data_IF_234269455966
#
_entry.id   IF_234269455966
#
_cell.length_a   1.000
_cell.length_b   1.000
_cell.length_c   1.000
_cell.angle_alpha   90.00
_cell.angle_beta   90.00
_cell.angle_gamma   90.00
#
_symmetry.space_group_name_H-M   'P 1'
#
loop_
_entity.id
_entity.type
_entity.pdbx_description
1 polymer ?
#
# COMPACT_ATOMS: atom_id res chain seq x y z
N UNK A 1 -8.46 -0.03 -21.88
CA UNK A 1 -7.81 1.48 -20.85
C UNK A 1 -8.64 1.37 -19.93
N UNK A 2 -7.78 0.75 -18.80
CA UNK A 2 -8.57 0.60 -17.25
C UNK A 2 -8.85 1.87 -16.63
N UNK A 3 -9.65 2.70 -16.52
CA UNK A 3 -10.40 4.22 -16.19
C UNK A 3 -10.19 4.06 -14.31
N UNK A 4 -9.19 2.84 -13.74
CA UNK A 4 -9.24 3.22 -12.48
C UNK A 4 -7.87 2.58 -12.19
N UNK A 5 -7.42 3.63 -11.64
CA UNK A 5 -5.45 3.37 -11.25
C UNK A 5 -5.72 2.57 -9.60
N UNK A 6 -5.33 1.38 -9.53
CA UNK A 6 -5.42 0.75 -8.63
C UNK A 6 -3.97 0.93 -7.56
N UNK A 7 -2.45 1.14 -8.31
CA UNK A 7 -1.44 1.44 -7.76
C UNK A 7 -1.13 2.69 -7.89
N UNK A 8 -1.36 3.98 -6.94
CA UNK A 8 -1.06 5.08 -7.16
C UNK A 8 0.58 5.06 -5.87
N UNK A 9 1.29 6.40 -6.33
CA UNK A 9 2.17 6.87 -5.69
C UNK A 9 1.41 7.93 -5.08
N UNK A 10 2.17 8.09 -3.39
CA UNK A 10 1.75 9.58 -2.36
C UNK A 10 2.27 9.25 -1.18
N UNK A 11 2.29 10.48 -0.55
CA UNK A 11 3.29 10.61 0.78
C UNK A 11 2.16 10.13 1.60
N UNK A 12 2.68 9.44 2.58
CA UNK A 12 1.78 8.93 4.02
C UNK A 12 2.39 9.59 5.36
N UNK A 13 2.29 10.50 6.11
CA UNK A 13 3.01 10.86 7.36
C UNK A 13 4.40 11.70 6.76
N UNK A 14 4.79 11.70 5.54
CA UNK A 14 5.95 12.24 4.92
C UNK A 14 6.95 11.20 4.38
N UNK A 15 6.45 9.99 4.33
CA UNK A 15 7.24 8.53 3.66
C UNK A 15 6.73 8.79 2.35
N UNK A 16 7.36 8.35 1.72
CA UNK A 16 6.97 7.81 -0.18
C UNK A 16 6.45 6.78 -0.09
N UNK A 17 4.90 6.70 -0.51
CA UNK A 17 4.30 5.22 -0.39
C UNK A 17 3.91 4.91 -1.95
N UNK A 18 3.95 3.72 -2.53
CA UNK A 18 2.98 3.03 -3.18
C UNK A 18 1.67 2.67 -2.36
N UNK A 19 0.68 2.79 -3.14
CA UNK A 19 -0.66 2.65 -2.05
C UNK A 19 -1.18 1.82 -3.53
N UNK A 20 -1.64 0.33 -3.19
CA UNK A 20 -2.30 -0.27 -3.88
C UNK A 20 -3.63 -1.17 -3.73
N UNK A 21 -5.07 -1.08 -4.33
CA UNK A 21 -5.84 -1.44 -3.68
C UNK A 21 -5.91 -2.70 -4.74
N UNK A 22 -6.34 -3.46 -4.28
CA UNK A 22 -6.89 -5.37 -4.96
C UNK A 22 -7.86 -4.95 -5.64
N UNK A 23 -7.57 -4.97 -7.40
CA UNK A 23 -8.27 -5.63 -8.27
C UNK A 23 -8.93 -6.41 -8.39
N UNK A 24 -10.04 -6.50 -7.45
CA UNK A 24 -11.42 -7.83 -7.28
C UNK A 24 -11.87 -8.74 -8.77
N UNK A 25 -11.51 -9.95 -9.24
CA UNK A 25 -11.99 -10.28 -10.22
C UNK A 25 -12.90 -11.82 -9.80
N UNK A 26 -13.89 -11.20 -9.69
CA UNK A 26 -15.45 -12.27 -9.13
C UNK A 26 -14.66 -13.78 -9.26
N UNK A 27 -14.50 -14.23 -10.20
CA UNK A 27 -14.70 -15.78 -10.36
C UNK A 27 -12.99 -15.90 -9.70
N UNK A 28 -12.23 -15.30 -9.46
CA UNK A 28 -11.32 -15.65 -8.79
C UNK A 28 -10.96 -15.64 -6.96
N UNK A 29 -11.89 -15.22 -6.61
CA UNK A 29 -12.56 -14.52 -5.16
C UNK A 29 -13.59 -15.33 -4.75
N UNK A 30 -14.24 -16.60 -4.99
CA UNK A 30 -15.19 -17.44 -4.15
C UNK A 30 -15.06 -18.26 -3.11
N UNK A 31 -15.53 -17.91 -2.05
CA UNK A 31 -15.40 -19.19 -0.95
C UNK A 31 -14.63 -18.22 0.05
N UNK A 32 -15.26 -16.95 0.56
CA UNK A 32 -15.03 -16.28 1.78
C UNK A 32 -13.57 -15.95 1.86
N UNK A 33 -12.80 -15.88 1.17
CA UNK A 33 -11.51 -15.45 1.37
C UNK A 33 -11.27 -13.93 2.16
N UNK A 34 -10.24 -13.86 3.37
CA UNK A 34 -10.04 -12.57 3.37
C UNK A 34 -8.60 -11.77 2.87
N UNK A 35 -8.68 -10.99 2.10
CA UNK A 35 -7.49 -9.87 1.51
C UNK A 35 -7.53 -8.53 2.02
N UNK A 36 -6.51 -8.05 2.46
CA UNK A 36 -5.94 -6.67 2.77
C UNK A 36 -7.03 -6.19 1.92
N UNK A 37 -7.53 -4.76 2.21
CA UNK A 37 -8.17 -3.39 1.75
C UNK A 37 -7.46 -3.08 0.77
N UNK A 38 -6.28 -2.62 1.30
CA UNK A 38 -5.20 -2.30 0.51
C UNK A 38 -3.84 -2.23 1.08
N UNK A 39 -2.44 -2.25 0.16
CA UNK A 39 -1.31 -2.77 0.36
C UNK A 39 -0.73 -1.32 0.28
N UNK A 40 -0.11 -1.29 1.28
CA UNK A 40 1.30 0.01 0.73
C UNK A 40 2.83 -0.27 1.32
N UNK A 41 3.13 0.04 0.18
CA UNK A 41 4.34 -0.35 0.06
C UNK A 41 5.65 1.06 -0.27
N UNK A 42 6.15 1.11 0.73
CA UNK A 42 7.21 2.28 1.72
C UNK A 42 8.25 1.96 0.60
N UNK A 43 8.47 3.19 0.28
CA UNK A 43 9.57 3.30 -1.22
C UNK A 43 10.92 4.23 -0.68
N UNK A 44 11.84 4.57 0.57
CA UNK A 44 12.63 4.66 0.97
C UNK A 44 13.81 4.20 0.53
N UNK A 45 14.42 5.06 -0.47
CA UNK A 45 16.03 4.78 -1.31
C UNK A 45 16.81 4.65 -0.12
N UNK A 46 16.95 5.12 1.13
CA UNK A 46 18.03 5.08 2.20
C UNK A 46 17.82 4.10 2.31
N UNK A 47 17.12 3.17 3.08
CA UNK A 47 16.82 2.09 3.92
C UNK A 47 16.16 0.82 3.29
N UNK A 48 15.88 0.79 1.68
CA UNK A 48 16.03 -0.37 1.00
C UNK A 48 17.15 -1.39 0.59
N UNK A 49 18.32 -0.43 0.86
CA UNK A 49 20.10 -1.20 1.42
C UNK A 49 20.22 -1.79 2.33
N UNK A 50 18.87 -1.62 3.55
CA UNK A 50 19.13 -2.24 4.54
C UNK A 50 18.74 -3.89 4.99
N UNK A 51 19.85 -4.68 5.66
CA UNK A 51 19.12 -5.87 5.47
C UNK A 51 18.13 -5.93 6.88
N UNK A 52 16.86 -6.62 6.89
CA UNK A 52 15.83 -6.71 7.20
C UNK A 52 14.62 -5.27 7.30
N UNK A 53 14.32 -4.75 6.39
CA UNK A 53 13.86 -3.42 6.15
C UNK A 53 12.22 -4.17 5.30
N UNK A 54 11.43 -3.69 6.16
CA UNK A 54 10.04 -4.32 5.48
C UNK A 54 9.36 -3.18 5.28
N UNK A 55 9.55 -3.07 3.53
CA UNK A 55 8.81 -2.29 2.92
C UNK A 55 7.00 -1.71 2.71
N UNK A 56 6.78 -3.28 3.01
CA UNK A 56 5.18 -3.82 3.09
C UNK A 56 4.57 -3.14 4.39
N UNK A 57 3.60 -2.52 4.32
CA UNK A 57 2.50 -1.96 5.23
C UNK A 57 1.46 -2.78 4.51
N UNK A 58 0.57 -3.05 5.15
CA UNK A 58 -0.53 -3.40 4.77
C UNK A 58 -1.95 -2.95 5.87
N UNK A 59 -3.37 -2.23 5.43
CA UNK A 59 -4.48 -2.89 6.32
C UNK A 59 -4.47 -3.79 7.09
N UNK A 60 -4.51 -3.01 8.13
CA UNK A 60 -4.83 -4.34 9.74
C UNK A 60 -5.97 -4.80 10.12
N UNK A 61 -6.97 -4.46 9.06
CA UNK A 61 -8.05 -4.97 9.13
C UNK A 61 -8.71 -6.00 7.10
N UNK A 62 -8.97 -7.48 7.54
CA UNK A 62 -8.99 -7.99 6.02
C UNK A 62 -10.44 -8.00 5.88
N UNK A 63 -10.46 -7.75 4.68
CA UNK A 63 -12.02 -7.94 4.03
C UNK A 63 -12.19 -9.21 3.78
N UNK A 64 -13.85 -9.55 3.97
CA UNK A 64 -14.28 -10.75 3.25
C UNK A 64 -14.80 -10.64 1.96
N UNK A 65 -14.47 -10.90 0.87
CA UNK A 65 -14.68 -10.27 -0.36
C UNK A 65 -15.88 -11.04 -0.23
N UNK A 66 -17.31 -10.10 -0.74
CA UNK A 66 -18.32 -10.45 -0.16
C UNK A 66 -18.86 -10.05 -1.88
N UNK A 67 -19.67 -10.55 -2.87
CA UNK A 67 -20.11 -10.49 -4.17
C UNK A 67 -20.86 -9.07 -4.41
N UNK A 68 -21.22 -8.74 -2.98
CA UNK A 68 -22.09 -7.47 -3.42
C UNK A 68 -20.98 -5.82 -2.91
N UNK A 69 -20.00 -6.13 -2.41
CA UNK A 69 -19.53 -4.89 -1.86
C UNK A 69 -18.81 -4.37 -3.61
N UNK A 70 -18.53 -5.18 -4.43
CA UNK A 70 -17.13 -5.05 -5.04
C UNK A 70 -17.44 -4.77 -6.34
N UNK A 71 -17.98 -4.19 -7.08
CA UNK A 71 -17.95 -3.08 -8.56
C UNK A 71 -17.35 -1.29 -8.07
N UNK A 72 -16.66 -1.02 -7.71
CA UNK A 72 -16.34 0.29 -7.29
C UNK A 72 -16.62 1.07 -8.33
N UNK A 73 -16.24 0.57 -9.66
CA UNK A 73 -15.92 1.58 -11.18
C UNK A 73 -17.58 1.40 -11.67
N UNK A 74 -18.73 0.50 -11.19
CA UNK A 74 -20.35 1.06 -11.29
C UNK A 74 -21.10 1.79 -10.71
N UNK A 75 -20.47 1.53 -9.35
CA UNK A 75 -21.23 2.39 -8.50
C UNK A 75 -20.42 3.47 -7.99
N UNK A 76 -19.01 4.33 -8.34
CA UNK A 76 -18.89 5.48 -9.05
C UNK A 76 -19.38 5.82 -9.69
N UNK A 77 -19.34 5.14 -11.17
CA UNK A 77 -20.08 5.11 -12.47
C UNK A 77 -21.49 6.08 -12.15
N UNK A 78 -22.22 5.04 -11.38
CA UNK A 78 -23.96 5.42 -11.29
C UNK A 78 -23.33 6.52 -10.09
N UNK A 79 -23.17 7.24 -9.29
CA UNK A 79 -22.69 8.44 -8.41
C UNK A 79 -22.66 9.46 -9.69
N UNK A 80 -21.53 9.60 -10.23
CA UNK A 80 -21.14 10.17 -11.12
C UNK A 80 -22.09 10.55 -12.48
N UNK A 81 -22.68 9.69 -12.70
CA UNK A 81 -24.14 9.47 -13.66
C UNK A 81 -25.38 10.43 -13.10
N UNK A 82 -25.64 10.30 -11.76
CA UNK A 82 -26.95 10.58 -10.96
C UNK A 82 -26.57 12.59 -10.86
N UNK A 83 -25.69 12.65 -9.91
CA UNK A 83 -24.87 14.12 -10.18
C UNK A 83 -24.06 14.63 -11.04
N UNK A 84 -23.77 14.22 -11.92
CA UNK A 84 -22.53 14.86 -12.62
C UNK A 84 -22.88 14.80 -14.60
N UNK A 85 -23.30 13.59 -14.94
CA UNK A 85 -23.37 13.62 -16.31
C UNK A 85 -24.07 14.28 -17.25
N UNK A 86 -24.34 15.52 -16.81
CA UNK A 86 -24.92 16.22 -18.09
C UNK A 86 -24.03 17.56 -18.22
N UNK A 87 -22.62 17.74 -16.79
CA UNK A 87 -21.86 18.54 -16.68
C UNK A 87 -20.92 18.54 -17.43
N UNK A 88 -20.27 17.28 -16.57
CA UNK A 88 -18.73 16.96 -16.22
C UNK A 88 -18.26 16.03 -17.06
N UNK A 89 -16.75 15.04 -16.97
CA UNK A 89 -16.57 13.61 -17.39
C UNK A 89 -15.48 13.46 -16.57
N UNK A 90 -15.59 12.27 -16.55
CA UNK A 90 -14.59 11.64 -15.60
C UNK A 90 -13.04 11.67 -16.19
N UNK A 91 -12.33 11.90 -15.58
CA UNK A 91 -10.84 12.39 -15.83
C UNK A 91 -9.95 11.19 -15.89
N UNK A 92 -10.21 10.74 -14.17
CA UNK A 92 -8.86 9.79 -13.64
C UNK A 92 -9.93 9.13 -12.43
N UNK A 93 -9.38 8.69 -11.74
CA UNK A 93 -9.51 7.78 -10.96
C UNK A 93 -8.64 7.09 -10.02
N UNK A 94 -8.63 7.59 -8.86
CA UNK A 94 -7.37 6.80 -7.97
C UNK A 94 -7.36 6.59 -7.02
N UNK A 95 -6.64 5.61 -6.14
CA UNK A 95 -6.80 4.91 -5.28
C UNK A 95 -5.90 6.14 -3.79
N UNK A 96 -6.37 6.17 -3.01
CA UNK A 96 -4.94 6.80 -2.17
C UNK A 96 -5.85 6.72 -0.04
N UNK A 97 -4.60 6.79 0.53
CA UNK A 97 -4.93 6.62 1.71
C UNK A 97 -4.30 7.83 2.25
N UNK A 98 -5.42 8.41 3.69
CA UNK A 98 -5.02 9.58 4.62
C UNK A 98 -3.73 9.10 5.75
N UNK A 99 -3.31 10.24 6.34
CA UNK A 99 -2.65 9.95 7.26
C UNK A 99 -2.77 8.99 8.59
N UNK A 100 -3.79 8.67 8.63
CA UNK A 100 -4.62 7.91 9.57
C UNK A 100 -4.72 6.65 8.84
N UNK A 101 -4.45 5.62 7.87
CA UNK A 101 -4.76 5.08 6.96
C UNK A 101 -5.94 4.82 6.61
N UNK A 102 -6.84 5.67 6.70
CA UNK A 102 -8.05 5.20 5.67
C UNK A 102 -8.16 5.26 4.08
N UNK A 103 -8.83 4.17 3.37
CA UNK A 103 -8.97 4.65 2.30
C UNK A 103 -9.68 5.35 1.51
N UNK A 104 -9.60 6.34 0.41
CA UNK A 104 -10.58 6.72 -0.61
C UNK A 104 -10.47 6.27 -2.24
N UNK A 105 -11.28 6.57 -2.53
CA UNK A 105 -11.37 6.84 -4.33
C UNK A 105 -11.29 8.28 -4.60
N UNK A 106 -10.26 8.76 -5.08
CA UNK A 106 -10.28 10.07 -5.35
C UNK A 106 -10.63 10.17 -6.70
N UNK A 107 -11.97 10.94 -7.90
CA UNK A 107 -12.31 10.72 -8.45
C UNK A 107 -12.30 12.16 -9.03
N UNK A 108 -11.47 12.69 -10.24
CA UNK A 108 -11.18 14.00 -10.96
C UNK A 108 -12.23 14.03 -12.34
N UNK A 109 -12.78 15.43 -11.53
CA UNK A 109 -14.02 15.75 -13.33
C UNK A 109 -13.58 16.63 -13.85
N UNK A 110 -13.63 17.07 -14.74
CA UNK A 110 -13.24 17.89 -15.82
C UNK A 110 -14.93 18.54 -16.60
N UNK A 111 -14.91 19.44 -17.20
CA UNK A 111 -15.61 20.33 -17.98
C UNK A 111 -14.70 19.60 -19.48
N UNK A 112 -15.56 19.54 -20.17
CA UNK A 112 -14.86 19.46 -21.84
C UNK A 112 -15.26 20.90 -22.56
N UNK A 113 -14.05 21.08 -23.10
CA UNK A 113 -14.27 22.20 -23.71
C UNK A 113 -15.15 22.42 -25.25
N UNK A 114 -15.85 23.33 -25.52
CA UNK A 114 -16.88 23.23 -26.28
C UNK A 114 -16.16 23.39 -27.74
N UNK A 115 -15.04 23.75 -28.22
CA UNK A 115 -13.97 23.59 -29.46
C UNK A 115 -13.01 23.11 -29.67
N UNK A 116 -12.74 22.35 -28.87
CA UNK A 116 -11.59 21.41 -28.68
C UNK A 116 -11.94 20.28 -27.24
N UNK A 117 -11.95 18.80 -27.48
CA UNK A 117 -11.75 17.81 -26.29
C UNK A 117 -11.05 18.22 -25.24
N UNK A 118 -10.01 19.85 -25.26
CA UNK A 118 -9.44 20.10 -23.77
C UNK A 118 -10.55 19.91 -22.83
N UNK A 119 -10.16 18.62 -21.62
CA UNK A 119 -10.80 18.88 -20.51
C UNK A 119 -9.88 19.69 -19.62
N UNK A 120 -11.03 20.64 -18.49
CA UNK A 120 -10.27 21.76 -17.66
C UNK A 120 -10.83 21.10 -16.13
N UNK A 121 -10.00 20.81 -15.79
CA UNK A 121 -9.79 19.74 -14.05
C UNK A 121 -11.15 21.17 -13.30
N UNK A 122 -11.95 20.88 -12.80
CA UNK A 122 -13.11 21.48 -12.33
C UNK A 122 -13.24 20.92 -10.48
N UNK A 123 -13.24 19.62 -10.49
CA UNK A 123 -14.02 19.41 -9.07
C UNK A 123 -13.46 17.61 -8.55
N UNK A 124 -13.13 17.45 -7.65
CA UNK A 124 -12.30 16.45 -7.00
C UNK A 124 -13.44 16.04 -5.74
N UNK A 125 -14.05 14.21 -6.19
CA UNK A 125 -14.63 13.65 -4.96
C UNK A 125 -13.99 13.07 -4.66
N UNK A 126 -13.86 13.02 -3.22
CA UNK A 126 -13.62 12.21 -1.88
C UNK A 126 -14.22 11.18 -2.04
N UNK A 127 -14.33 9.69 -1.90
CA UNK A 127 -15.00 8.57 -1.60
C UNK A 127 -14.80 8.01 -0.59
N UNK A 128 -15.04 7.39 0.47
CA UNK A 128 -14.75 6.82 1.21
C UNK A 128 -14.35 5.08 0.70
N UNK A 129 -13.80 4.91 0.90
CA UNK A 129 -13.36 3.09 -0.07
C UNK A 129 -14.35 2.16 1.20
N UNK A 130 -14.50 2.65 1.92
CA UNK A 130 -14.62 1.46 3.26
C UNK A 130 -16.88 1.56 3.19
N UNK A 131 -17.25 3.04 2.91
CA UNK A 131 -18.67 3.60 2.64
C UNK A 131 -18.81 4.29 1.52
N UNK A 132 -19.26 3.69 0.57
CA UNK A 132 -19.50 4.85 -0.57
C UNK A 132 -20.45 5.82 -0.61
N UNK A 133 -21.79 5.74 0.18
CA UNK A 133 -22.12 6.50 0.39
C UNK A 133 -21.99 7.78 0.96
N UNK A 134 -20.20 7.65 2.07
CA UNK A 134 -19.57 8.79 2.66
C UNK A 134 -18.60 9.36 1.64
N UNK A 135 -18.96 10.69 0.86
CA UNK A 135 -18.25 11.10 0.18
C UNK A 135 -18.66 12.71 0.19
N UNK A 136 -17.05 13.26 -0.28
CA UNK A 136 -17.22 14.73 0.01
C UNK A 136 -16.41 15.57 -1.84
N UNK A 137 -17.28 16.84 -1.92
CA UNK A 137 -16.69 16.81 -3.19
C UNK A 137 -16.12 18.24 -3.17
N UNK A 138 -15.15 18.90 -3.77
CA UNK A 138 -14.83 20.26 -3.38
C UNK A 138 -14.28 20.68 -5.12
N UNK A 139 -14.18 21.93 -5.30
CA UNK A 139 -14.24 22.59 -6.86
C UNK A 139 -12.33 22.61 -6.44
N UNK A 140 -11.72 22.50 -7.80
CA UNK A 140 -10.50 22.63 -8.03
C UNK A 140 -9.91 23.69 -7.26
N UNK A 141 -8.62 23.63 -6.30
CA UNK A 141 -8.45 25.05 -6.14
C UNK A 141 -8.87 25.54 -4.60
N UNK A 142 -9.67 24.53 -3.95
CA UNK A 142 -10.43 25.18 -3.34
C UNK A 142 -9.53 24.62 -1.83
N UNK A 143 -8.89 26.05 -0.59
CA UNK A 143 -7.79 25.72 0.44
C UNK A 143 -8.69 24.71 1.40
N UNK A 144 -10.21 24.22 0.95
CA UNK A 144 -10.66 22.68 2.10
C UNK A 144 -10.56 21.96 1.49
N UNK A 145 -9.54 21.43 0.39
CA UNK A 145 -8.95 20.06 0.30
C UNK A 145 -8.42 19.83 0.88
N UNK A 146 -8.05 18.34 1.30
CA UNK A 146 -7.41 17.92 2.75
C UNK A 146 -5.95 17.91 2.45
N UNK A 147 -4.96 18.02 3.52
CA UNK A 147 -3.52 18.68 3.32
C UNK A 147 -3.07 17.14 2.92
N UNK A 148 -3.37 15.65 3.58
CA UNK A 148 -3.18 14.47 2.74
C UNK A 148 -3.31 14.06 1.66
N UNK A 149 -4.31 14.99 1.05
CA UNK A 149 -4.12 14.92 -0.61
C UNK A 149 -3.05 15.36 -1.02
N UNK A 150 -2.19 14.73 -2.00
CA UNK A 150 -0.98 15.11 -2.34
C UNK A 150 -1.23 15.56 -3.76
N UNK A 151 -1.84 14.11 -4.44
CA UNK A 151 -2.46 14.75 -5.51
C UNK A 151 -3.58 15.32 -6.03
N UNK A 152 -3.73 16.59 -5.94
CA UNK A 152 -4.83 17.09 -6.60
C UNK A 152 -5.07 17.51 -8.36
N UNK A 153 -4.04 17.38 -9.04
CA UNK A 153 -3.70 17.65 -10.40
C UNK A 153 -3.09 16.00 -10.58
N UNK A 154 -3.88 15.03 -11.05
CA UNK A 154 -3.33 13.66 -11.43
C UNK A 154 -2.78 13.80 -12.69
N UNK A 155 -1.91 12.33 -12.61
CA UNK A 155 -0.78 12.40 -13.66
C UNK A 155 -1.46 12.23 -15.34
N UNK A 156 -2.40 11.65 -15.69
CA UNK A 156 -3.22 11.06 -17.21
C UNK A 156 -3.77 12.88 -17.34
N UNK A 157 -4.32 13.75 -16.22
CA UNK A 157 -4.60 14.84 -16.37
C UNK A 157 -3.54 16.20 -17.00
N UNK A 158 -2.46 16.17 -16.13
CA UNK A 158 -0.86 16.20 -16.53
C UNK A 158 -0.29 15.96 -17.74
N UNK A 159 -0.12 14.82 -18.11
CA UNK A 159 0.09 14.53 -19.29
C UNK A 159 -0.40 15.28 -20.70
N UNK A 160 -1.47 14.67 -20.25
CA UNK A 160 -2.34 15.56 -21.36
C UNK A 160 -2.81 16.70 -21.75
N UNK A 161 -2.20 17.79 -21.14
CA UNK A 161 -2.03 18.63 -20.59
C UNK A 161 -0.52 19.20 -21.12
N UNK A 162 0.28 18.43 -20.96
CA UNK A 162 2.05 19.22 -21.42
C UNK A 162 1.79 18.47 -23.15
N UNK A 163 1.19 17.70 -23.31
CA UNK A 163 1.01 16.90 -24.63
C UNK A 163 0.66 18.41 -25.39
N UNK A 164 -0.67 18.23 -25.15
CA UNK A 164 -1.26 19.82 -26.18
C UNK A 164 -0.16 20.64 -25.73
N UNK A 165 0.01 21.43 -24.66
CA UNK A 165 0.83 22.43 -24.71
C UNK A 165 2.00 22.15 -25.61
N UNK A 166 2.56 21.07 -25.51
CA UNK A 166 3.98 21.16 -26.28
C UNK A 166 3.71 21.05 -27.85
N UNK A 167 2.84 20.46 -27.97
CA UNK A 167 2.48 20.89 -29.62
C UNK A 167 2.01 21.60 -30.21
N UNK A 168 1.23 22.39 -29.30
CA UNK A 168 0.56 23.75 -29.40
C UNK A 168 0.99 25.36 -29.07
N UNK A 169 1.92 25.17 -28.45
CA UNK A 169 2.33 26.57 -27.76
C UNK A 169 3.01 27.51 -28.47
N UNK A 170 3.43 27.34 -29.62
CA UNK A 170 3.25 28.31 -30.60
C UNK A 170 2.48 28.74 -31.36
N UNK A 171 1.11 28.13 -31.45
CA UNK A 171 0.19 28.71 -32.48
C UNK A 171 0.10 27.36 -33.28
N UNK A 172 -1.38 27.16 -34.33
CA UNK A 172 -2.00 26.35 -34.39
C UNK A 172 -1.15 26.43 -36.34
N UNK A 173 -1.39 27.79 -37.10
CA UNK A 173 -0.18 28.55 -38.00
C UNK A 173 0.73 28.21 -37.59
N UNK A 174 1.57 28.41 -36.78
CA UNK A 174 3.11 27.89 -36.68
C UNK A 174 3.23 26.24 -36.88
N UNK A 175 2.36 24.93 -36.10
CA UNK A 175 2.33 23.63 -36.19
C UNK A 175 2.09 23.06 -37.49
N UNK A 176 1.45 23.95 -38.56
CA UNK A 176 1.19 24.20 -39.83
C UNK A 176 2.28 24.03 -40.46
N UNK A 177 3.40 24.93 -40.58
CA UNK A 177 4.18 24.59 -41.11
C UNK A 177 5.43 24.23 -41.17
N UNK A 178 6.05 24.16 -39.54
CA UNK A 178 6.83 23.64 -38.90
C UNK A 178 6.73 22.95 -37.38
N UNK A 179 7.37 22.03 -37.17
CA UNK A 179 7.37 21.57 -36.03
C UNK A 179 8.95 21.33 -35.03
N UNK A 180 9.92 22.27 -35.80
CA UNK A 180 10.99 23.04 -34.87
C UNK A 180 10.21 24.11 -34.12
N UNK A 181 10.99 23.26 -32.44
CA UNK A 181 10.75 24.27 -30.96
C UNK A 181 8.53 23.39 -30.60
N UNK A 182 8.53 22.72 -31.34
CA UNK A 182 7.39 22.35 -30.76
C UNK A 182 7.84 21.13 -29.86
N UNK A 183 7.11 20.02 -29.18
CA UNK A 183 7.62 19.04 -28.11
C UNK A 183 6.21 18.37 -27.44
N UNK A 184 6.72 16.82 -27.33
CA UNK A 184 5.64 15.79 -26.31
C UNK A 184 6.14 15.17 -25.50
N UNK A 185 5.48 14.60 -24.72
CA UNK A 185 5.76 14.27 -23.49
C UNK A 185 6.77 12.74 -24.43
N UNK A 186 7.84 12.67 -23.64
CA UNK A 186 8.65 10.85 -24.21
C UNK A 186 8.44 9.73 -23.18
N UNK A 187 7.94 10.12 -22.14
CA UNK A 187 7.38 8.94 -21.11
C UNK A 187 6.70 9.57 -20.02
N UNK A 188 5.32 8.65 -19.53
CA UNK A 188 4.78 8.84 -18.57
C UNK A 188 5.65 9.68 -17.41
N UNK A 189 4.45 10.72 -16.75
CA UNK A 189 4.46 11.23 -15.49
C UNK A 189 5.14 10.30 -14.27
N UNK A 190 5.98 11.54 -13.86
CA UNK A 190 6.89 10.75 -12.91
C UNK A 190 6.92 11.63 -11.47
N UNK A 191 5.89 10.96 -10.29
CA UNK A 191 6.06 11.49 -9.03
C UNK A 191 7.02 11.89 -8.10
N UNK A 192 7.58 13.13 -7.79
CA UNK A 192 8.49 13.62 -7.25
C UNK A 192 8.37 14.24 -6.05
N UNK A 193 9.34 14.08 -5.46
CA UNK A 193 9.19 14.86 -4.27
C UNK A 193 10.19 16.06 -3.46
N UNK A 194 10.30 17.04 -4.06
CA UNK A 194 11.47 18.47 -3.76
C UNK A 194 10.97 18.75 -3.05
N UNK A 195 11.72 19.18 -1.85
CA UNK A 195 12.17 19.79 -0.30
C UNK A 195 10.74 19.62 -0.08
N UNK A 196 10.04 18.51 0.24
CA UNK A 196 8.91 18.00 0.80
C UNK A 196 7.53 18.73 0.23
N UNK A 197 7.78 18.96 -0.94
CA UNK A 197 6.61 19.24 -2.27
C UNK A 197 6.82 18.43 -3.25
N UNK A 198 5.41 18.13 -3.64
CA UNK A 198 5.20 16.93 -4.39
C UNK A 198 5.06 17.77 -5.99
N UNK A 199 5.28 17.00 -7.59
CA UNK A 199 5.34 17.08 -8.56
C UNK A 199 5.82 16.06 -9.60
N UNK A 200 4.95 16.35 -10.84
CA UNK A 200 5.08 15.76 -11.82
C UNK A 200 6.14 15.86 -12.35
N UNK A 201 7.28 15.58 -12.99
CA UNK A 201 8.25 15.32 -13.66
C UNK A 201 8.05 14.79 -15.20
N UNK A 202 7.63 15.72 -16.20
CA UNK A 202 7.12 15.18 -17.51
C UNK A 202 8.18 15.31 -18.57
N UNK A 203 9.53 14.56 -19.16
CA UNK A 203 10.60 14.45 -19.64
C UNK A 203 9.95 14.63 -21.66
N UNK A 204 10.02 15.90 -22.06
CA UNK A 204 9.70 16.26 -23.35
C UNK A 204 10.36 15.91 -24.44
N UNK A 205 10.45 15.04 -25.27
CA UNK A 205 10.90 15.53 -27.05
C UNK A 205 10.52 16.32 -27.48
N UNK A 206 11.34 17.00 -28.82
CA UNK A 206 11.18 17.58 -29.50
C UNK A 206 10.16 16.58 -31.10
N UNK A 207 8.89 17.27 -31.50
CA UNK A 207 8.47 16.87 -32.44
C UNK A 207 9.03 16.39 -33.44
N UNK A 208 10.06 17.58 -34.25
CA UNK A 208 10.68 18.00 -35.03
C UNK A 208 11.96 15.88 -35.22
N UNK A 209 12.57 16.01 -34.47
CA UNK A 209 13.37 15.19 -34.03
C UNK A 209 13.63 14.19 -33.19
N UNK A 210 12.66 13.81 -32.15
CA UNK A 210 12.89 12.83 -31.39
C UNK A 210 13.87 12.90 -30.10
N UNK A 211 14.72 14.48 -29.99
CA UNK A 211 15.09 14.64 -29.37
C UNK A 211 15.03 15.15 -27.69
N UNK A 212 15.54 15.06 -26.51
CA UNK A 212 14.91 15.62 -25.74
C UNK A 212 14.83 17.31 -25.41
N UNK A 213 13.68 17.95 -25.57
CA UNK A 213 13.27 19.47 -25.66
C UNK A 213 13.58 20.42 -24.38
N UNK A 214 13.17 19.15 -23.21
CA UNK A 214 13.47 19.87 -22.20
C UNK A 214 12.85 18.97 -21.20
N UNK A 215 12.23 18.98 -19.78
CA UNK A 215 11.40 18.58 -19.38
C UNK A 215 10.25 19.93 -18.58
N UNK A 216 8.88 18.98 -18.61
CA UNK A 216 8.08 19.94 -17.32
C UNK A 216 7.63 19.36 -15.80
N UNK A 217 7.55 20.46 -14.96
CA UNK A 217 7.45 20.33 -13.76
C UNK A 217 6.30 20.65 -13.20
N UNK A 218 5.12 19.77 -12.67
CA UNK A 218 3.99 20.13 -12.31
C UNK A 218 3.86 20.31 -11.01
N UNK A 219 3.57 21.29 -10.40
CA UNK A 219 3.17 20.80 -8.51
C UNK A 219 1.72 20.07 -8.38
N UNK A 220 1.62 19.10 -7.94
CA UNK A 220 0.85 17.94 -7.81
C UNK A 220 -0.59 18.71 -7.10
N UNK A 221 -0.55 19.67 -6.11
CA UNK A 221 -1.40 20.07 -5.51
C UNK A 221 -1.95 21.38 -6.29
N UNK A 222 -0.96 22.22 -6.71
CA UNK A 222 -1.58 23.35 -7.08
C UNK A 222 -1.68 24.16 -8.81
N UNK A 223 -1.27 22.53 -9.55
CA UNK A 223 -0.77 22.53 -10.84
C UNK A 223 -0.39 23.73 -11.47
N UNK A 224 0.87 24.33 -10.79
CA UNK A 224 1.65 25.10 -11.91
C UNK A 224 2.44 24.14 -12.13
N UNK A 225 2.69 25.15 -13.74
CA UNK A 225 3.40 24.25 -14.51
C UNK A 225 4.86 24.97 -14.89
N UNK A 226 6.09 24.77 -14.52
CA UNK A 226 7.09 24.92 -15.30
C UNK A 226 7.94 24.08 -16.16
N UNK A 227 8.32 24.90 -17.24
CA UNK A 227 8.98 24.53 -18.44
C UNK A 227 10.57 24.74 -18.49
N UNK A 228 11.46 23.21 -18.21
CA UNK A 228 12.37 23.60 -17.99
C UNK A 228 12.99 23.45 -19.64
N UNK A 229 13.12 24.43 -20.54
CA UNK A 229 13.88 24.61 -21.77
C UNK A 229 15.13 24.35 -22.13
N UNK A 230 15.42 23.42 -22.54
CA UNK A 230 17.22 22.67 -22.78
C UNK A 230 17.61 23.63 -24.48
N UNK A 231 16.62 23.33 -25.12
CA UNK A 231 17.02 24.06 -26.79
C UNK A 231 17.65 25.23 -26.51
N UNK A 232 17.54 25.94 -25.31
CA UNK A 232 18.58 27.19 -25.47
C UNK A 232 19.76 26.76 -24.86
N UNK A 233 20.38 25.70 -24.24
CA UNK A 233 21.66 25.63 -23.46
C UNK A 233 22.11 24.31 -24.27
N UNK A 234 22.47 23.89 -25.10
CA UNK A 234 23.18 23.03 -25.42
C UNK A 234 22.94 21.69 -25.79
N UNK A 235 22.33 20.86 -26.85
CA UNK A 235 22.06 19.41 -26.75
C UNK A 235 22.75 18.96 -26.18
N UNK A 236 22.72 18.60 -25.02
CA UNK A 236 22.80 16.97 -24.19
C UNK A 236 22.24 16.15 -24.86
N UNK A 237 22.10 14.50 -25.13
CA UNK A 237 21.14 14.05 -25.11
C UNK A 237 20.17 13.53 -24.29
N UNK A 238 19.17 12.52 -24.70
CA UNK A 238 17.91 12.45 -23.35
C UNK A 238 18.44 11.76 -22.08
N UNK A 239 19.78 10.54 -22.65
CA UNK A 239 20.58 10.08 -21.66
C UNK A 239 21.38 11.09 -20.39
N UNK A 240 21.73 11.86 -21.22
CA UNK A 240 22.80 12.52 -20.12
C UNK A 240 21.45 13.55 -19.39
N UNK A 241 20.27 14.16 -19.67
CA UNK A 241 19.40 14.74 -18.79
C UNK A 241 18.90 13.93 -17.95
N UNK A 242 18.71 12.46 -18.16
CA UNK A 242 18.03 11.63 -17.80
C UNK A 242 18.83 11.56 -16.47
N UNK A 243 20.30 11.06 -16.79
CA UNK A 243 21.33 10.60 -15.71
C UNK A 243 21.85 12.36 -14.93
N UNK A 244 21.47 13.65 -15.20
CA UNK A 244 21.25 14.32 -14.26
C UNK A 244 20.36 14.71 -12.98
N UNK A 245 18.96 14.15 -14.27
CA UNK A 245 17.88 14.15 -13.11
C UNK A 245 18.25 12.66 -11.97
N UNK A 246 19.08 11.62 -12.48
CA UNK A 246 18.90 10.58 -12.11
C UNK A 246 20.36 10.81 -10.44
N UNK A 247 21.27 11.56 -10.76
CA UNK A 247 21.98 11.78 -10.20
C UNK A 247 21.74 13.07 -9.15
N UNK A 248 20.43 13.76 -9.83
CA UNK A 248 20.03 14.95 -8.55
C UNK A 248 18.77 14.12 -7.73
N UNK A 249 18.07 13.10 -7.87
CA UNK A 249 17.62 12.26 -7.33
C UNK A 249 17.87 11.31 -6.51
N UNK A 250 19.13 10.83 -6.96
CA UNK A 250 19.99 10.07 -6.59
C UNK A 250 21.13 11.14 -5.03
N UNK A 251 21.17 11.90 -5.11
CA UNK A 251 21.59 13.28 -3.84
C UNK A 251 20.52 13.25 -2.71
N UNK A 252 19.19 12.84 -2.80
CA UNK A 252 18.31 12.34 -2.12
C UNK A 252 17.00 13.29 -2.32
N UNK A 253 16.83 13.37 -3.34
CA UNK A 253 15.22 14.41 -3.80
C UNK A 253 14.58 12.87 -4.68
N UNK A 254 13.55 12.94 -3.70
CA UNK A 254 12.38 11.44 -4.10
C UNK A 254 11.98 11.75 -5.12
N UNK A 255 12.30 10.78 -6.73
CA UNK A 255 11.37 10.45 -7.62
C UNK A 255 11.29 9.32 -8.42
N UNK A 256 10.84 8.82 -8.72
CA UNK A 256 10.23 7.67 -9.03
C UNK A 256 9.12 7.63 -10.22
N UNK A 257 9.54 6.46 -11.65
CA UNK A 257 8.47 6.55 -12.70
C UNK A 257 7.42 5.56 -11.90
N UNK A 258 6.15 5.67 -12.59
CA UNK A 258 5.26 4.81 -12.56
C UNK A 258 5.33 4.03 -13.26
N UNK A 259 5.58 2.79 -12.79
CA UNK A 259 5.91 1.17 -13.52
C UNK A 259 4.74 0.89 -14.60
N UNK A 260 5.09 0.14 -15.59
CA UNK A 260 4.14 -0.67 -16.11
C UNK A 260 4.54 -2.32 -16.14
N UNK A 261 4.39 -2.34 -14.85
CA UNK A 261 3.90 -4.12 -14.41
C UNK A 261 2.46 -3.05 -14.52
N UNK A 262 1.26 -4.43 -15.09
CA UNK A 262 0.04 -4.40 -14.26
C UNK A 262 0.42 -4.33 -12.91
N UNK A 263 0.70 -3.36 -11.90
CA UNK A 263 0.95 -3.54 -10.42
C UNK A 263 0.14 -3.35 -9.56
N UNK A 264 -1.06 -3.79 -9.10
CA UNK A 264 -2.18 -4.37 -8.46
C UNK A 264 -2.85 -5.27 -8.87
N UNK A 265 -2.24 -6.15 -9.95
CA UNK A 265 -2.67 -7.36 -10.23
C UNK A 265 -2.16 -8.64 -9.52
N UNK A 266 -2.91 -9.45 -9.00
CA UNK A 266 -2.87 -10.89 -8.07
C UNK A 266 -2.46 -11.53 -9.28
N UNK A 267 -0.79 -11.69 -8.73
CA UNK A 267 -0.38 -12.88 -10.08
C UNK A 267 -0.93 -14.72 -9.26
N UNK A 268 -1.53 -15.36 -10.27
CA UNK A 268 -1.68 -16.35 -9.50
C UNK A 268 -0.05 -17.28 -10.23
N UNK A 269 0.48 -17.69 -8.95
CA UNK A 269 1.68 -18.04 -8.31
C UNK A 269 1.70 -19.81 -8.39
N UNK A 270 1.78 -20.77 -9.29
CA UNK A 270 2.12 -22.10 -8.67
C UNK A 270 3.60 -22.14 -7.91
N UNK A 271 2.96 -22.98 -6.87
CA UNK A 271 4.18 -23.25 -5.59
C UNK A 271 5.08 -24.51 -5.66
N UNK A 272 5.99 -24.96 -5.11
CA UNK A 272 6.66 -26.06 -5.47
C UNK A 272 5.45 -27.54 -4.87
N UNK A 273 4.48 -26.78 -4.16
CA UNK A 273 3.78 -28.01 -3.69
C UNK A 273 2.83 -28.56 -4.27
N UNK A 274 2.60 -27.54 -5.50
CA UNK A 274 1.68 -27.52 -6.95
C UNK A 274 0.49 -26.57 -6.27
N UNK A 275 0.47 -26.12 -5.11
CA UNK A 275 -0.72 -25.02 -5.05
C UNK A 275 -0.70 -24.19 -5.63
N UNK A 276 -1.68 -23.46 -5.96
CA UNK A 276 -1.95 -22.25 -6.69
C UNK A 276 -2.27 -20.97 -5.62
N UNK A 277 -1.35 -20.09 -5.53
CA UNK A 277 -1.13 -18.87 -4.80
C UNK A 277 -1.09 -17.68 -5.42
N UNK A 278 -2.14 -16.40 -5.03
CA UNK A 278 -2.25 -14.87 -5.59
C UNK A 278 -1.07 -14.46 -4.94
N UNK A 279 -0.01 -13.52 -5.57
CA UNK A 279 0.64 -12.66 -5.17
C UNK A 279 0.82 -11.13 -5.54
N UNK A 280 0.69 -10.31 -4.84
CA UNK A 280 1.31 -9.42 -5.36
C UNK A 280 2.84 -8.78 -5.72
N UNK A 281 3.23 -8.46 -6.75
CA UNK A 281 4.63 -8.68 -7.53
C UNK A 281 4.83 -6.80 -7.20
N UNK A 282 5.69 -6.54 -6.38
CA UNK A 282 6.21 -5.00 -6.43
C UNK A 282 7.56 -4.75 -6.55
N UNK A 283 7.71 -3.96 -7.67
CA UNK A 283 9.06 -3.73 -7.77
C UNK A 283 9.15 -2.39 -6.78
N UNK A 284 10.54 -2.41 -6.42
CA UNK A 284 10.73 -1.37 -5.57
C UNK A 284 11.98 -0.84 -5.85
N UNK A 285 12.45 0.73 -5.89
CA UNK A 285 12.50 2.08 -6.49
C UNK A 285 14.30 2.42 -6.01
N UNK A 286 15.13 2.52 -6.51
CA UNK A 286 16.01 3.54 -5.75
C UNK A 286 16.10 4.41 -7.67
N UNK A 287 15.43 5.74 -7.03
CA UNK A 287 15.56 6.38 -8.86
C UNK A 287 15.08 5.58 -9.70
N UNK A 288 15.55 5.14 -10.71
CA UNK A 288 15.16 4.99 -11.91
C UNK A 288 15.40 3.28 -11.97
N UNK A 289 16.20 2.45 -10.91
CA UNK A 289 16.33 1.21 -11.17
C UNK A 289 15.97 0.52 -10.32
N UNK A 290 15.52 -0.59 -10.80
CA UNK A 290 14.47 -1.46 -9.51
C UNK A 290 15.69 -1.95 -9.04
N UNK A 291 15.66 -1.88 -7.47
CA UNK A 291 16.62 -2.17 -6.86
C UNK A 291 16.02 -3.53 -6.33
N UNK A 292 15.02 -4.28 -6.13
CA UNK A 292 14.24 -5.33 -5.59
C UNK A 292 12.89 -5.59 -6.06
N UNK A 293 12.90 -6.81 -6.11
CA UNK A 293 11.42 -6.86 -6.11
C UNK A 293 10.65 -7.65 -4.59
N UNK A 294 9.67 -6.91 -4.08
CA UNK A 294 8.68 -7.71 -2.88
C UNK A 294 7.25 -8.43 -3.55
N UNK A 295 7.86 -9.43 -3.30
CA UNK A 295 6.41 -10.91 -3.27
C UNK A 295 5.48 -10.43 -2.32
N UNK A 296 4.10 -10.37 -2.28
CA UNK A 296 3.24 -10.57 -1.44
C UNK A 296 2.25 -11.61 -1.15
N UNK A 297 1.66 -12.66 -0.58
CA UNK A 297 0.99 -13.25 -0.45
C UNK A 297 -0.39 -12.37 -0.26
N UNK A 298 -1.64 -12.81 -1.09
CA UNK A 298 -3.13 -12.22 -0.88
C UNK A 298 -3.55 -12.43 0.33
N UNK A 299 -3.45 -13.98 0.49
CA UNK A 299 -4.21 -14.26 1.91
C UNK A 299 -3.38 -14.30 2.97
N UNK A 300 -1.88 -14.23 2.90
CA UNK A 300 -0.76 -14.21 4.44
C UNK A 300 -0.33 -12.97 4.22
N UNK A 301 -1.05 -11.70 4.21
CA UNK A 301 -0.49 -10.67 3.37
C UNK A 301 0.43 -10.14 5.07
N UNK A 302 0.27 -10.25 6.08
CA UNK A 302 0.74 -9.88 7.25
C UNK A 302 2.20 -10.49 7.69
N UNK A 303 2.51 -11.54 6.70
CA UNK A 303 3.61 -12.32 7.07
C UNK A 303 4.69 -11.58 6.20
N UNK A 304 6.21 -11.58 6.42
CA UNK A 304 7.17 -10.58 6.25
C UNK A 304 7.41 -11.04 4.89
N UNK A 305 7.30 -9.73 3.92
CA UNK A 305 7.33 -10.22 1.92
C UNK A 305 8.79 -10.74 2.02
N UNK A 306 8.84 -11.72 0.61
CA UNK A 306 9.79 -11.98 -0.30
C UNK A 306 10.91 -10.51 -0.76
N UNK A 307 11.83 -10.34 -0.67
CA UNK A 307 12.44 -9.51 -0.56
C UNK A 307 13.82 -9.86 -1.85
N UNK A 308 13.56 -9.72 -3.43
CA UNK A 308 14.94 -10.41 -3.41
C UNK A 308 15.63 -9.33 -4.77
N UNK A 309 17.19 -9.26 -5.13
CA UNK A 309 17.22 -8.16 -6.28
C UNK A 309 17.01 -8.22 -7.66
N UNK A 310 16.30 -9.65 -7.86
CA UNK A 310 15.94 -10.38 -8.98
C UNK A 310 14.54 -10.47 -8.85
N UNK A 311 13.43 -10.24 -10.09
CA UNK A 311 12.15 -10.77 -9.94
C UNK A 311 12.24 -12.72 -10.17
N UNK A 312 13.20 -13.32 -11.05
CA UNK A 312 13.67 -14.73 -11.02
C UNK A 312 13.75 -15.35 -9.24
N UNK A 313 14.76 -14.65 -8.90
CA UNK A 313 15.41 -14.85 -7.38
C UNK A 313 14.08 -15.02 -6.56
N UNK A 314 13.48 -13.87 -6.88
CA UNK A 314 12.00 -13.37 -5.73
C UNK A 314 11.01 -14.51 -6.10
N UNK A 315 10.46 -15.51 -7.24
CA UNK A 315 9.49 -15.74 -7.86
C UNK A 315 10.07 -17.15 -6.95
N UNK A 316 11.31 -17.53 -7.87
CA UNK A 316 11.97 -19.17 -6.46
C UNK A 316 11.88 -19.16 -5.32
N UNK A 317 12.20 -18.50 -4.60
CA UNK A 317 12.35 -17.49 -3.09
C UNK A 317 10.17 -17.95 -2.87
N UNK A 318 9.67 -17.16 -3.11
CA UNK A 318 7.74 -17.27 -3.23
C UNK A 318 7.93 -18.60 -3.33
N UNK A 319 8.06 -19.76 -4.52
CA UNK A 319 7.36 -20.89 -4.72
C UNK A 319 7.74 -21.82 -4.06
N UNK A 320 9.22 -22.02 -3.20
CA UNK A 320 9.72 -22.95 -2.50
C UNK A 320 9.27 -22.69 -1.04
N UNK A 321 8.56 -20.93 -0.69
CA UNK A 321 8.24 -20.77 0.59
C UNK A 321 6.99 -21.81 1.26
N UNK A 322 6.97 -22.49 2.58
CA UNK A 322 6.07 -22.75 2.54
C UNK A 322 5.01 -22.18 3.49
N UNK A 323 3.48 -22.52 2.78
CA UNK A 323 2.42 -21.32 3.17
C UNK A 323 1.40 -22.10 3.95
N UNK A 324 0.53 -21.25 4.90
CA UNK A 324 -0.09 -21.63 6.03
C UNK A 324 0.20 -21.39 6.85
N UNK A 325 0.09 -21.55 8.14
CA UNK A 325 0.94 -21.77 9.56
C UNK A 325 1.89 -22.22 9.71
N UNK A 326 2.92 -21.54 9.85
CA UNK A 326 3.95 -22.29 9.92
C UNK A 326 3.52 -22.74 11.05
N UNK A 327 3.29 -24.07 11.24
CA UNK A 327 4.04 -25.50 12.02
C UNK A 327 5.71 -24.50 12.31
N UNK A 328 5.95 -23.54 12.93
CA UNK A 328 6.98 -23.07 14.12
C UNK A 328 6.94 -24.71 14.76
N UNK A 329 8.13 -25.09 14.18
CA UNK A 329 8.52 -26.35 15.31
C UNK A 329 8.71 -25.97 16.52
N UNK A 330 7.30 -25.49 17.38
CA UNK A 330 6.73 -25.01 18.76
C UNK A 330 7.97 -26.51 19.18
N UNK A 331 9.01 -26.04 19.51
CA UNK A 331 9.68 -26.64 20.73
C UNK A 331 8.66 -26.18 21.82
N UNK A 332 7.91 -26.75 21.72
CA UNK A 332 7.16 -26.89 22.92
C UNK A 332 8.19 -27.21 24.41
N UNK A 333 9.03 -26.18 24.81
CA UNK A 333 9.74 -26.51 25.78
C UNK A 333 9.00 -25.52 26.51
N UNK A 334 8.08 -26.41 27.11
CA UNK A 334 7.49 -25.95 29.12
C UNK A 334 8.39 -25.22 29.54
N UNK A 335 7.92 -23.92 30.03
CA UNK A 335 9.04 -23.56 31.08
C UNK A 335 8.34 -23.22 32.42
N UNK A 336 8.71 -23.54 33.42
CA UNK A 336 8.42 -23.47 34.85
C UNK A 336 8.38 -22.03 35.46
N UNK A 337 7.08 -21.56 35.23
CA UNK A 337 7.19 -20.01 35.94
C UNK A 337 7.17 -20.28 37.57
N UNK A 338 7.21 -19.47 38.69
CA UNK A 338 7.24 -19.64 40.02
C UNK A 338 6.63 -17.88 39.95
N UNK A 339 5.33 -18.13 40.17
CA UNK A 339 4.01 -16.51 40.69
C UNK A 339 5.40 -15.83 41.55
N UNK A 340 5.46 -14.50 41.23
CA UNK A 340 6.22 -13.73 42.06
C UNK A 340 4.60 -12.74 42.18
N UNK A 341 3.73 -12.60 41.36
CA UNK A 341 2.39 -11.91 41.65
C UNK A 341 1.33 -12.46 40.53
N UNK A 342 -0.24 -12.34 40.99
CA UNK A 342 -0.90 -12.92 40.39
C UNK A 342 -2.04 -12.20 40.59
N UNK A 343 -2.96 -11.75 39.58
CA UNK A 343 -4.69 -11.45 39.78
C UNK A 343 -5.60 -11.97 38.60
N UNK A 344 -6.98 -12.00 39.02
CA UNK A 344 -7.71 -12.72 37.64
C UNK A 344 -8.80 -11.31 37.89
N UNK A 345 -9.70 -11.08 36.90
CA UNK A 345 -10.67 -10.68 36.69
C UNK A 345 -11.69 -11.35 35.78
N UNK A 346 -12.94 -11.21 35.59
CA UNK A 346 -13.94 -12.22 34.96
C UNK A 346 -13.04 -12.58 33.44
N UNK A 347 -12.53 -11.69 32.98
CA UNK A 347 -12.07 -11.69 30.79
C UNK A 347 -10.27 -11.85 31.01
N UNK A 348 -9.99 -11.65 32.36
CA UNK A 348 -8.38 -11.52 32.06
C UNK A 348 -7.42 -11.69 33.79
N UNK A 349 -6.10 -12.28 33.33
CA UNK A 349 -5.50 -12.69 34.80
C UNK A 349 -3.91 -11.99 34.17
N UNK A 350 -3.60 -11.81 34.73
CA UNK A 350 -2.07 -10.64 35.41
C UNK A 350 -1.43 -10.99 36.14
N UNK A 351 -0.16 -11.76 35.53
CA UNK A 351 0.79 -12.83 36.04
C UNK A 351 2.39 -12.24 36.10
N UNK A 352 3.13 -12.12 37.43
CA UNK A 352 4.58 -11.89 36.96
C UNK A 352 5.13 -12.86 37.67
N UNK A 353 6.25 -13.15 36.74
CA UNK A 353 7.27 -14.18 36.43
C UNK A 353 8.32 -13.35 36.14
N UNK A 354 9.51 -13.79 36.61
CA UNK A 354 11.16 -13.63 36.53
C UNK A 354 10.51 -11.97 36.03
N UNK A 355 10.54 -11.21 36.87
CA UNK A 355 10.54 -10.07 36.69
C UNK A 355 9.77 -9.13 35.36
N UNK A 356 9.06 -9.84 34.64
CA UNK A 356 8.23 -9.79 33.90
C UNK A 356 6.46 -10.20 34.11
N UNK A 357 5.90 -8.78 34.08
CA UNK A 357 4.27 -8.94 33.68
C UNK A 357 3.65 -9.49 32.72
N UNK A 358 2.46 -10.40 32.52
CA UNK A 358 1.86 -10.94 31.34
C UNK A 358 0.82 -10.88 31.38
N UNK A 359 -0.45 -10.44 30.58
CA UNK A 359 -1.66 -10.28 30.24
C UNK A 359 -2.23 -11.51 29.42
N UNK A 360 -2.94 -12.09 30.35
CA UNK A 360 -3.20 -13.76 29.90
C UNK A 360 -4.78 -13.63 29.63
N UNK A 361 -5.45 -14.03 28.55
CA UNK A 361 -6.81 -13.74 28.75
C UNK A 361 -7.08 -15.48 27.88
N UNK A 362 -8.61 -15.99 27.55
CA UNK A 362 -8.82 -17.10 27.41
C UNK A 362 -8.58 -17.62 26.15
N UNK A 363 -8.98 -16.58 25.48
CA UNK A 363 -8.16 -16.51 23.69
C UNK A 363 -6.83 -16.73 23.71
N UNK A 364 -5.87 -16.27 24.51
CA UNK A 364 -4.60 -16.72 24.04
C UNK A 364 -4.20 -18.22 24.32
N UNK A 365 -4.90 -18.56 25.26
CA UNK A 365 -4.96 -20.08 25.56
C UNK A 365 -5.55 -20.95 24.47
N UNK A 366 -6.39 -20.79 23.77
CA UNK A 366 -7.55 -21.27 22.71
C UNK A 366 -5.98 -21.40 21.50
N UNK A 367 -5.28 -21.08 21.45
CA UNK A 367 -3.83 -21.10 20.41
C UNK A 367 -2.86 -22.21 20.74
N UNK A 368 -2.85 -22.90 21.76
CA UNK A 368 -2.04 -23.48 21.95
C UNK A 368 -1.96 -25.18 21.38
N UNK A 369 -1.05 -25.85 22.08
CA UNK A 369 -0.84 -27.41 21.77
C UNK A 369 -2.24 -28.35 21.72
N UNK A 370 -2.46 -28.06 22.87
CA UNK A 370 -3.34 -28.45 23.86
C UNK A 370 -5.45 -27.98 23.41
N UNK A 371 -6.17 -29.01 22.41
CA UNK A 371 -6.86 -27.96 22.15
C UNK A 371 -8.15 -27.64 23.53
N UNK A 372 -8.16 -26.99 24.61
CA UNK A 372 -8.82 -26.99 25.53
C UNK A 372 -8.31 -25.94 26.38
N UNK A 373 -8.18 -24.80 25.55
CA UNK A 373 -7.86 -23.52 26.02
C UNK A 373 -9.01 -23.34 27.28
N UNK A 374 -9.93 -23.20 27.50
CA UNK A 374 -11.35 -23.21 28.53
C UNK A 374 -11.12 -23.79 29.85
N UNK A 375 -9.94 -25.67 29.62
CA UNK A 375 -9.15 -25.88 30.64
C UNK A 375 -8.55 -25.58 31.27
N UNK A 376 -7.08 -24.63 30.58
CA UNK A 376 -6.40 -24.16 30.58
C UNK A 376 -6.16 -22.67 31.28
N UNK A 377 -7.65 -21.67 31.15
CA UNK A 377 -8.04 -20.72 31.71
C UNK A 377 -8.77 -21.17 33.02
N UNK A 378 -9.43 -22.40 32.96
CA UNK A 378 -9.21 -22.45 34.44
C UNK A 378 -8.65 -23.23 35.64
N UNK A 379 -7.07 -23.84 35.04
CA UNK A 379 -6.39 -23.80 35.73
C UNK A 379 -5.33 -22.76 36.48
N UNK A 380 -5.16 -21.80 35.42
CA UNK A 380 -4.54 -20.50 35.65
C UNK A 380 -5.33 -19.49 37.01
N UNK A 381 -6.41 -19.57 36.58
CA UNK A 381 -7.13 -19.32 37.50
C UNK A 381 -7.25 -19.49 38.83
N UNK A 382 -7.15 -21.73 39.12
CA UNK A 382 -6.87 -21.93 39.92
C UNK A 382 -5.30 -21.91 40.56
N UNK A 383 -4.33 -21.45 39.80
CA UNK A 383 -2.78 -21.49 40.35
C UNK A 383 -2.98 -19.97 40.99
N UNK A 384 -3.43 -18.85 40.64
CA UNK A 384 -3.42 -17.76 41.08
C UNK A 384 -4.24 -17.38 42.31
N UNK A 385 -5.31 -18.07 42.41
CA UNK A 385 -6.32 -18.41 43.84
C UNK A 385 -5.07 -19.18 44.75
N UNK A 386 -4.27 -20.28 43.90
CA UNK A 386 -3.33 -20.86 45.35
C UNK A 386 -2.30 -20.35 45.77
N UNK A 387 -1.92 -18.88 44.68
CA UNK A 387 -0.65 -17.78 45.42
C UNK A 387 -1.11 -17.23 45.98
N UNK A 388 -2.45 -16.68 46.07
CA UNK A 388 -3.05 -15.71 46.84
C UNK A 388 -3.62 -16.22 48.16
N UNK A 389 -3.61 -17.10 48.25
CA UNK A 389 -4.06 -18.39 49.57
C UNK A 389 -2.97 -18.48 50.12
N UNK A 390 -1.79 -19.00 49.41
CA UNK A 390 -0.36 -19.84 50.17
C UNK A 390 0.88 -18.29 49.84
N UNK A 391 0.88 -17.87 49.21
CA UNK A 391 2.07 -16.82 48.56
C UNK A 391 3.15 -17.23 47.76
N UNK A 392 2.51 -18.84 47.10
CA UNK A 392 3.78 -19.79 46.05
C UNK A 392 3.12 -20.87 45.18
N UNK A 393 2.78 -20.34 44.13
CA UNK A 393 2.49 -21.77 42.82
C UNK A 393 3.66 -21.11 41.71
N UNK A 394 3.14 -22.48 41.65
CA UNK A 394 4.14 -22.78 40.33
C UNK A 394 3.50 -23.28 39.09
N UNK A 395 3.57 -22.66 38.26
CA UNK A 395 2.42 -23.18 36.63
C UNK A 395 3.57 -23.49 35.66
N UNK A 396 3.80 -24.17 34.44
CA UNK A 396 4.17 -24.56 33.14
C UNK A 396 3.40 -23.47 32.33
N UNK A 397 3.94 -22.99 31.43
CA UNK A 397 3.61 -22.55 29.93
C UNK A 397 4.42 -22.33 28.90
N UNK A 398 3.88 -22.45 27.92
CA UNK A 398 4.27 -22.21 27.03
C UNK A 398 4.28 -20.78 25.95
N UNK A 399 5.82 -20.21 26.42
CA UNK A 399 5.54 -18.85 25.74
C UNK A 399 6.37 -18.76 24.74
N UNK A 400 5.37 -17.72 23.60
CA UNK A 400 5.59 -17.05 22.21
C UNK A 400 6.09 -15.88 22.60
N UNK A 401 7.35 -15.26 22.42
CA UNK A 401 7.91 -13.92 22.13
C UNK A 401 7.48 -13.26 23.47
N UNK A 402 6.05 -12.73 23.66
CA UNK A 402 5.01 -11.94 24.67
C UNK A 402 4.02 -13.07 24.77
N UNK A 403 3.27 -13.56 24.21
CA UNK A 403 1.89 -14.38 24.64
C UNK A 403 2.41 -15.96 25.26
N UNK A 404 1.57 -16.08 26.28
CA UNK A 404 1.19 -16.98 26.91
C UNK A 404 0.21 -17.59 26.00
N UNK A 405 0.84 -19.12 25.05
CA UNK A 405 -0.02 -19.85 24.46
C UNK A 405 -0.89 -21.47 25.04
N UNK A 406 0.05 -22.09 26.26
CA UNK A 406 -0.39 -23.00 27.12
C UNK A 406 -0.23 -22.53 28.52
N UNK A 407 -1.02 -23.04 29.26
CA UNK A 407 -0.80 -23.07 30.80
C UNK A 407 -0.85 -23.65 31.28
N UNK A 408 -0.17 -25.42 31.92
CA UNK A 408 -0.86 -26.33 32.96
C UNK A 408 -0.54 -25.95 34.16
N UNK A 409 -1.47 -26.44 35.16
CA UNK A 409 -1.03 -26.19 36.83
C UNK A 409 -1.03 -27.51 37.55
N UNK A 410 -0.27 -28.18 37.72
CA UNK A 410 -0.06 -29.71 38.44
C UNK A 410 -1.20 -29.83 39.87
N UNK A 411 -1.43 -28.81 40.28
CA UNK A 411 -1.67 -28.45 41.24
C UNK A 411 -3.53 -28.67 41.18
N UNK A 412 -3.97 -28.67 39.53
CA UNK A 412 -5.37 -28.57 39.19
C UNK A 412 -5.82 -30.03 39.24
N UNK A 413 -4.87 -31.00 38.94
CA UNK A 413 -4.67 -32.37 38.71
C UNK A 413 -4.90 -33.52 39.93
N UNK A 414 -4.86 -32.91 40.92
CA UNK A 414 -5.61 -33.24 42.13
C UNK A 414 -6.82 -33.40 42.68
N UNK A 415 -7.74 -32.81 41.38
CA UNK A 415 -9.36 -32.93 41.60
C UNK A 415 -9.55 -33.59 41.17
N UNK A 416 -9.15 -34.39 40.21
CA UNK A 416 -9.96 -35.64 39.77
C UNK A 416 -9.19 -36.68 40.15
N UNK A 417 -8.19 -36.73 41.11
CA UNK A 417 -8.28 -38.23 41.70
C UNK A 417 -9.38 -38.14 43.14
N UNK A 418 -10.48 -38.43 43.32
CA UNK A 418 -11.34 -38.57 44.03
C UNK A 418 -12.48 -39.34 43.83
N UNK A 419 -13.26 -39.56 42.96
CA UNK A 419 -14.11 -41.16 43.26
C UNK A 419 -14.83 -42.34 42.46
#
# INVERSE_FOLDING_TARGET
WEMMEYTNPTLVNGEFVWVNAPKFEAWKWTGGKQVPFYVTVANDPANMSSEGFDPVRSSDEGFAVHVSQISWENRIDQILFDEYALELVKVQVRFDIDDEQNPFWIVYLGQRGVIRDVVTLEKILIINARDIDDHVVYDVGDPEIPAWLEVVYPDYYVEDWASLWGEWREGILYHTFTKTHLSYPSDSARFIVLNGQTYWYIPMNQLSSNVLAGYILVDTRSGEAVYHNREAKSLANLYTAEEQVYAYLASGAEGFSQLRIDEGYLYPIMTDSGAVRDAYIFPLYSGFSIQKFALLDAEEYTQTPVLETSLESALTKYKSRAWGEAQANLSYDWVEWRLENGYCEEEECVVTAGSATYVITEDDLAGGAINDGANEWRELKLAVSEFERTGNATIFVTVNSSLVNDVDYEGSDLVEREQ
#
